data_IF_036270131785
#
_entry.id   IF_036270131785
#
_cell.length_a   1.000
_cell.length_b   1.000
_cell.length_c   1.000
_cell.angle_alpha   90.00
_cell.angle_beta   90.00
_cell.angle_gamma   90.00
#
_symmetry.space_group_name_H-M   'P 1'
#
loop_
_entity.id
_entity.type
_entity.pdbx_description
1 polymer ?
#
# COMPACT_ATOMS: atom_id res chain seq x y z
N UNK A 1 -43.41 11.88 10.00
CA UNK A 1 -43.26 10.99 8.82
C UNK A 1 -42.07 10.05 8.78
N UNK A 2 -42.80 9.05 9.17
CA UNK A 2 -41.89 7.98 9.04
C UNK A 2 -41.38 7.41 7.51
N UNK A 3 -40.30 7.81 6.67
CA UNK A 3 -39.72 7.44 5.69
C UNK A 3 -39.07 5.56 5.51
N UNK A 4 -40.63 4.53 5.57
CA UNK A 4 -40.24 3.66 5.47
C UNK A 4 -39.68 3.42 3.61
N UNK A 5 -38.06 3.56 4.46
CA UNK A 5 -37.09 3.32 3.25
C UNK A 5 -37.36 1.51 2.57
N UNK A 6 -37.86 1.48 1.41
CA UNK A 6 -38.04 0.30 0.78
C UNK A 6 -36.31 -0.24 1.08
N UNK A 7 -36.50 -1.72 0.96
CA UNK A 7 -35.06 -1.97 0.82
C UNK A 7 -35.11 -2.25 -1.05
N UNK A 8 -36.00 -1.87 -2.00
CA UNK A 8 -35.84 -1.73 -3.65
C UNK A 8 -35.14 -0.79 -3.98
N UNK A 9 -34.84 0.37 -2.74
CA UNK A 9 -34.07 1.27 -3.14
C UNK A 9 -32.52 0.99 -3.20
N UNK A 10 -32.05 0.08 -2.69
CA UNK A 10 -30.46 -0.56 -2.69
C UNK A 10 -30.38 -1.01 -4.47
N UNK A 11 -31.49 -1.56 -4.83
CA UNK A 11 -31.70 -2.11 -5.96
C UNK A 11 -31.18 -1.27 -7.21
N UNK A 12 -31.91 0.25 -7.13
CA UNK A 12 -31.56 1.52 -7.91
C UNK A 12 -30.50 2.25 -8.07
N UNK A 13 -29.54 1.85 -6.54
CA UNK A 13 -28.32 2.47 -6.45
C UNK A 13 -27.21 1.32 -7.15
N UNK A 14 -27.75 0.16 -6.72
CA UNK A 14 -26.49 -1.14 -7.25
C UNK A 14 -26.69 -1.33 -7.97
N UNK A 15 -27.13 -1.54 -9.81
CA UNK A 15 -27.90 -1.78 -10.87
C UNK A 15 -26.91 -2.56 -11.55
N UNK A 16 -27.24 -3.50 -11.98
CA UNK A 16 -26.42 -4.68 -12.31
C UNK A 16 -25.95 -3.98 -13.76
N UNK A 17 -24.30 -4.35 -13.98
CA UNK A 17 -23.57 -3.64 -15.14
C UNK A 17 -22.80 -4.82 -15.38
N UNK A 18 -23.07 -5.87 -14.70
CA UNK A 18 -22.11 -7.33 -15.13
C UNK A 18 -21.09 -7.71 -13.79
N UNK A 19 -19.84 -6.74 -14.09
CA UNK A 19 -18.45 -6.99 -13.27
C UNK A 19 -19.22 -7.43 -11.76
N UNK A 20 -20.26 -6.39 -11.60
CA UNK A 20 -20.75 -6.37 -10.04
C UNK A 20 -22.33 -7.56 -9.63
N UNK A 21 -21.65 -8.44 -10.83
CA UNK A 21 -22.86 -9.63 -10.70
C UNK A 21 -22.92 -9.79 -8.96
N UNK A 22 -21.91 -10.26 -8.73
CA UNK A 22 -22.41 -11.40 -6.99
C UNK A 22 -22.27 -9.78 -5.89
N UNK A 23 -22.45 -8.73 -6.02
CA UNK A 23 -22.57 -7.49 -5.39
C UNK A 23 -24.46 -7.24 -5.65
N UNK A 24 -24.81 -7.20 -6.68
CA UNK A 24 -26.29 -6.97 -6.96
C UNK A 24 -26.99 -8.51 -6.95
N UNK A 25 -26.90 -9.64 -7.18
CA UNK A 25 -27.18 -10.89 -6.87
C UNK A 25 -27.31 -10.92 -5.22
N UNK A 26 -26.31 -10.82 -4.41
CA UNK A 26 -26.33 -10.30 -2.97
C UNK A 26 -27.74 -9.65 -2.30
N UNK A 27 -27.92 -7.94 -3.11
CA UNK A 27 -28.62 -7.27 -2.85
C UNK A 27 -30.05 -7.86 -3.36
N UNK A 28 -30.20 -7.90 -4.42
CA UNK A 28 -31.48 -9.07 -5.09
C UNK A 28 -31.97 -9.69 -3.99
N UNK A 29 -31.11 -11.02 -3.20
CA UNK A 29 -31.51 -11.66 -2.17
C UNK A 29 -31.90 -11.42 -1.35
N UNK A 30 -31.17 -10.27 -0.51
CA UNK A 30 -31.77 -9.65 0.64
C UNK A 30 -33.22 -8.92 0.42
N UNK A 31 -33.60 -8.68 -0.58
CA UNK A 31 -34.46 -7.73 -1.14
C UNK A 31 -35.74 -8.84 -0.89
N UNK A 32 -35.46 -10.20 -1.94
CA UNK A 32 -36.67 -11.01 -2.14
C UNK A 32 -36.77 -11.70 -1.20
N UNK A 33 -35.81 -11.63 0.34
CA UNK A 33 -36.29 -12.34 1.28
C UNK A 33 -36.77 -11.42 2.04
N UNK A 34 -36.95 -10.21 2.29
CA UNK A 34 -37.79 -9.49 3.05
C UNK A 34 -39.12 -9.83 2.54
N UNK A 35 -39.51 -10.00 0.69
CA UNK A 35 -40.77 -9.69 0.78
C UNK A 35 -41.27 -11.50 0.54
N UNK A 36 -40.61 -12.17 1.09
CA UNK A 36 -40.67 -13.53 0.97
C UNK A 36 -40.32 -14.15 -0.16
N UNK A 37 -40.69 -13.75 -1.46
CA UNK A 37 -40.57 -13.98 -2.69
C UNK A 37 -39.23 -14.82 -3.44
N UNK A 38 -38.16 -15.37 -2.66
CA UNK A 38 -36.98 -15.95 -3.07
C UNK A 38 -37.04 -16.91 -3.50
N UNK A 39 -38.28 -17.66 -3.02
CA UNK A 39 -38.50 -18.77 -3.72
C UNK A 39 -38.74 -19.20 -5.60
N UNK A 40 -39.02 -17.88 -5.75
CA UNK A 40 -39.73 -17.47 -7.10
C UNK A 40 -38.06 -17.41 -8.11
N UNK A 41 -37.06 -17.83 -7.68
CA UNK A 41 -35.75 -17.80 -8.23
C UNK A 41 -35.18 -18.97 -8.51
N UNK A 42 -35.59 -20.03 -7.35
CA UNK A 42 -35.07 -21.80 -7.07
C UNK A 42 -36.08 -22.50 -7.84
N UNK A 43 -37.56 -22.43 -7.60
CA UNK A 43 -38.95 -22.84 -7.67
C UNK A 43 -39.16 -22.85 -9.65
N UNK A 44 -39.21 -23.64 -10.32
CA UNK A 44 -40.32 -23.14 -11.34
C UNK A 44 -41.53 -22.98 -11.39
N UNK A 45 -42.07 -22.24 -12.36
CA UNK A 45 -43.54 -22.03 -12.28
C UNK A 45 -44.40 -23.11 -12.02
N UNK A 46 -45.79 -22.86 -11.53
CA UNK A 46 -46.36 -24.01 -11.39
C UNK A 46 -47.52 -24.20 -12.54
N UNK A 47 -47.85 -25.45 -13.09
CA UNK A 47 -48.47 -25.74 -13.56
C UNK A 47 -49.61 -25.01 -13.77
N UNK A 48 -50.02 -24.36 -15.20
CA UNK A 48 -51.83 -24.17 -15.10
C UNK A 48 -52.43 -25.20 -14.45
N UNK A 49 -53.27 -24.62 -13.95
CA UNK A 49 -54.30 -25.31 -13.48
C UNK A 49 -55.75 -26.01 -14.36
N UNK A 50 -55.90 -27.45 -13.79
CA UNK A 50 -57.14 -27.92 -14.71
C UNK A 50 -58.78 -27.08 -14.60
N UNK A 51 -59.21 -26.49 -15.92
CA UNK A 51 -60.22 -25.92 -15.53
C UNK A 51 -61.38 -26.40 -14.73
N UNK A 52 -61.74 -27.23 -13.87
CA UNK A 52 -62.47 -27.71 -13.32
C UNK A 52 -61.40 -28.11 -11.67
N UNK A 53 -60.18 -27.38 -11.20
CA UNK A 53 -59.50 -27.29 -10.32
C UNK A 53 -60.33 -25.95 -8.94
N UNK A 54 -59.98 -26.22 -7.76
CA UNK A 54 -60.32 -25.58 -6.92
C UNK A 54 -59.94 -24.55 -7.05
N UNK A 55 -60.86 -23.73 -6.11
CA UNK A 55 -60.29 -22.23 -6.30
C UNK A 55 -59.19 -21.93 -5.40
N UNK A 56 -58.43 -22.57 -4.16
CA UNK A 56 -57.46 -22.74 -3.90
C UNK A 56 -56.50 -22.92 -4.61
N UNK A 57 -56.63 -24.03 -5.69
CA UNK A 57 -55.11 -24.03 -6.36
C UNK A 57 -55.21 -23.67 -7.51
N UNK A 58 -56.09 -22.36 -8.31
CA UNK A 58 -56.56 -21.35 -8.60
C UNK A 58 -55.78 -19.89 -8.24
N UNK A 59 -55.95 -19.54 -7.04
CA UNK A 59 -55.22 -18.84 -6.03
C UNK A 59 -54.06 -18.87 -5.61
N UNK A 60 -53.64 -20.02 -5.56
CA UNK A 60 -52.11 -20.71 -5.48
C UNK A 60 -51.32 -20.09 -6.81
N UNK A 61 -51.79 -20.70 -7.84
CA UNK A 61 -51.14 -20.49 -9.14
C UNK A 61 -51.08 -19.10 -9.39
N UNK A 62 -52.43 -18.24 -9.46
CA UNK A 62 -52.38 -16.89 -9.54
C UNK A 62 -51.17 -16.43 -8.91
N UNK A 63 -51.15 -16.40 -7.24
CA UNK A 63 -50.19 -15.83 -6.50
C UNK A 63 -49.11 -15.89 -7.06
N UNK A 64 -48.37 -17.32 -7.17
CA UNK A 64 -46.69 -17.85 -7.77
C UNK A 64 -46.68 -16.79 -9.37
N UNK A 65 -47.49 -16.18 -9.80
CA UNK A 65 -47.73 -15.98 -11.44
C UNK A 65 -47.17 -14.73 -10.90
N UNK A 66 -48.20 -14.02 -10.30
CA UNK A 66 -48.46 -12.34 -9.44
C UNK A 66 -46.51 -12.21 -9.14
N UNK A 67 -46.33 -13.46 -7.87
CA UNK A 67 -45.08 -12.86 -7.21
C UNK A 67 -43.77 -12.94 -8.36
N UNK A 68 -43.80 -13.67 -9.62
CA UNK A 68 -42.67 -14.01 -10.09
C UNK A 68 -42.84 -12.98 -11.70
N UNK A 69 -43.99 -12.15 -11.81
CA UNK A 69 -44.17 -10.71 -12.41
C UNK A 69 -43.83 -9.73 -11.53
N UNK A 70 -43.45 -9.39 -10.20
CA UNK A 70 -43.26 -8.77 -9.39
C UNK A 70 -41.79 -8.50 -9.26
N UNK A 71 -41.03 -9.72 -9.43
CA UNK A 71 -39.42 -10.07 -9.01
C UNK A 71 -38.75 -9.47 -10.47
N UNK A 72 -39.65 -10.11 -11.96
CA UNK A 72 -39.27 -10.17 -13.07
C UNK A 72 -39.36 -8.70 -13.20
N UNK A 73 -39.94 -7.57 -12.63
CA UNK A 73 -39.84 -6.42 -12.97
C UNK A 73 -38.63 -5.50 -12.09
N UNK A 74 -38.76 -6.21 -11.28
CA UNK A 74 -37.55 -5.85 -9.80
C UNK A 74 -36.22 -5.95 -10.54
N UNK A 75 -35.76 -7.42 -10.83
CA UNK A 75 -34.38 -7.57 -11.74
C UNK A 75 -34.51 -6.80 -13.06
N UNK A 76 -35.76 -6.83 -14.07
CA UNK A 76 -35.21 -5.97 -15.09
C UNK A 76 -35.23 -4.07 -14.50
N UNK A 77 -35.52 -3.82 -13.31
CA UNK A 77 -35.39 -2.06 -13.15
C UNK A 77 -34.27 -1.99 -12.57
N UNK A 78 -33.66 -2.85 -12.15
CA UNK A 78 -32.22 -3.20 -11.44
C UNK A 78 -30.85 -3.05 -12.64
N UNK A 79 -31.55 -3.73 -13.65
CA UNK A 79 -30.06 -3.25 -14.47
C UNK A 79 -30.00 -2.45 -15.47
N UNK A 80 -28.62 -2.32 -16.00
CA UNK A 80 -28.32 -1.70 -17.29
C UNK A 80 -29.03 -1.98 -18.38
N UNK A 81 -29.71 -0.64 -19.02
CA UNK A 81 -30.58 -1.03 -20.52
C UNK A 81 -30.07 -1.91 -20.89
N UNK A 82 -28.67 -2.51 -21.59
CA UNK A 82 -28.79 -3.19 -22.56
C UNK A 82 -29.07 -4.62 -21.90
N UNK A 83 -28.66 -5.10 -20.45
CA UNK A 83 -29.23 -6.23 -19.77
C UNK A 83 -30.42 -6.13 -19.73
N UNK A 84 -31.03 -5.29 -19.42
CA UNK A 84 -32.73 -4.66 -19.59
C UNK A 84 -33.46 -5.39 -20.81
N UNK A 85 -32.95 -5.03 -22.20
CA UNK A 85 -33.43 -5.58 -23.51
C UNK A 85 -33.02 -6.50 -23.72
N UNK A 86 -32.35 -7.13 -23.18
CA UNK A 86 -31.52 -9.15 -23.54
C UNK A 86 -32.54 -9.88 -22.60
N UNK A 87 -33.27 -9.44 -22.01
CA UNK A 87 -33.97 -9.91 -21.07
C UNK A 87 -35.47 -9.90 -20.86
N UNK A 88 -35.55 -9.16 -21.46
CA UNK A 88 -37.28 -8.63 -21.40
C UNK A 88 -38.24 -9.50 -21.47
N UNK A 89 -38.01 -10.84 -22.44
CA UNK A 89 -38.82 -11.85 -22.50
C UNK A 89 -38.91 -12.92 -21.49
N UNK A 90 -37.81 -12.67 -20.70
CA UNK A 90 -37.49 -14.02 -19.96
C UNK A 90 -38.30 -13.82 -18.53
N UNK A 91 -39.12 -14.94 -17.31
CA UNK A 91 -38.98 -14.95 -16.66
C UNK A 91 -37.91 -14.80 -15.43
N UNK A 92 -38.50 -14.56 -14.59
CA UNK A 92 -37.23 -14.12 -13.16
C UNK A 92 -36.33 -15.36 -13.13
N UNK A 93 -37.34 -16.69 -13.04
CA UNK A 93 -36.26 -17.19 -12.96
C UNK A 93 -35.11 -17.87 -14.29
N UNK A 94 -35.88 -17.98 -15.40
CA UNK A 94 -35.09 -18.53 -16.19
C UNK A 94 -33.67 -16.79 -16.65
N UNK A 95 -34.34 -15.65 -16.49
CA UNK A 95 -33.53 -14.63 -16.09
C UNK A 95 -32.29 -14.56 -14.93
N UNK A 96 -32.55 -15.25 -13.85
CA UNK A 96 -31.97 -15.60 -12.72
C UNK A 96 -30.59 -16.49 -13.39
N UNK A 97 -31.05 -17.40 -14.09
CA UNK A 97 -30.17 -18.63 -14.57
C UNK A 97 -29.07 -18.21 -15.62
N UNK A 98 -29.76 -17.13 -16.32
CA UNK A 98 -29.01 -17.02 -17.76
C UNK A 98 -27.81 -15.97 -17.29
N UNK A 99 -28.23 -15.01 -16.17
CA UNK A 99 -27.48 -14.43 -16.01
C UNK A 99 -26.55 -14.91 -14.80
N UNK A 100 -26.60 -15.96 -14.24
CA UNK A 100 -25.51 -16.74 -13.66
C UNK A 100 -25.00 -17.68 -14.34
N UNK A 101 -25.25 -18.18 -15.75
CA UNK A 101 -24.23 -18.25 -16.58
C UNK A 101 -23.12 -17.22 -17.12
N UNK A 102 -24.07 -15.75 -17.38
CA UNK A 102 -23.08 -15.53 -17.77
C UNK A 102 -22.07 -14.60 -17.86
N UNK A 103 -22.19 -14.70 -15.97
CA UNK A 103 -21.46 -13.79 -14.56
C UNK A 103 -21.07 -14.71 -14.00
N UNK A 104 -21.17 -15.86 -13.49
CA UNK A 104 -20.80 -16.42 -12.29
C UNK A 104 -19.57 -17.27 -12.88
N UNK A 105 -18.68 -17.59 -14.33
CA UNK A 105 -17.55 -17.96 -14.40
C UNK A 105 -16.69 -17.18 -14.35
N UNK A 106 -17.32 -15.66 -15.14
CA UNK A 106 -16.12 -14.47 -15.28
C UNK A 106 -15.81 -13.94 -14.13
N UNK A 107 -16.54 -14.07 -12.85
CA UNK A 107 -16.32 -13.75 -10.95
C UNK A 107 -15.24 -14.75 -10.82
N UNK A 108 -15.49 -15.36 -11.05
CA UNK A 108 -14.71 -17.12 -10.39
C UNK A 108 -13.89 -17.00 -11.06
N UNK A 109 -13.41 -16.86 -12.46
CA UNK A 109 -11.47 -16.51 -12.92
C UNK A 109 -11.38 -15.81 -13.29
N UNK A 110 -12.09 -14.08 -12.80
CA UNK A 110 -11.39 -12.77 -12.41
C UNK A 110 -10.71 -12.81 -11.05
N UNK A 111 -11.85 -13.19 -9.71
CA UNK A 111 -11.17 -13.27 -8.29
C UNK A 111 -9.89 -14.45 -8.51
N UNK A 112 -10.24 -15.33 -9.36
CA UNK A 112 -8.74 -16.37 -9.10
C UNK A 112 -7.81 -15.44 -9.53
N UNK A 113 -7.68 -14.93 -10.70
CA UNK A 113 -6.72 -14.19 -11.14
C UNK A 113 -6.16 -13.25 -10.60
N UNK A 114 -6.91 -12.69 -9.78
CA UNK A 114 -6.81 -11.05 -8.93
C UNK A 114 -6.35 -11.57 -7.28
N UNK A 115 -6.83 -12.84 -6.92
CA UNK A 115 -5.78 -13.49 -6.12
C UNK A 115 -4.93 -14.26 -5.92
N UNK A 116 -4.62 -15.26 -7.45
CA UNK A 116 -3.35 -15.36 -7.92
C UNK A 116 -2.38 -13.91 -7.99
N UNK A 117 -2.66 -13.19 -8.84
CA UNK A 117 -1.89 -11.99 -8.94
C UNK A 117 -1.25 -11.14 -7.61
N UNK A 118 -2.40 -11.19 -6.19
CA UNK A 118 -2.00 -10.68 -5.45
C UNK A 118 -0.79 -10.95 -4.32
N UNK A 119 -1.50 -12.82 -4.17
CA UNK A 119 -0.44 -13.73 -3.37
C UNK A 119 0.77 -13.57 -3.86
N UNK A 120 1.22 -13.64 -5.25
CA UNK A 120 2.45 -13.95 -6.19
C UNK A 120 3.30 -12.42 -6.40
N UNK A 121 2.49 -11.15 -5.89
CA UNK A 121 3.01 -9.73 -6.37
C UNK A 121 4.47 -9.90 -5.42
N UNK A 122 5.60 -9.62 -5.90
CA UNK A 122 6.64 -9.07 -5.45
C UNK A 122 7.33 -8.15 -5.72
N UNK A 123 7.72 -7.02 -5.02
CA UNK A 123 8.46 -5.68 -5.36
C UNK A 123 9.60 -6.10 -6.40
N UNK A 124 10.12 -6.07 -7.64
CA UNK A 124 11.42 -5.96 -7.98
C UNK A 124 12.82 -5.34 -7.63
N UNK A 125 13.77 -5.78 -7.85
CA UNK A 125 14.85 -4.89 -7.45
C UNK A 125 14.81 -3.56 -7.65
N UNK A 126 14.79 -2.63 -7.55
CA UNK A 126 14.86 -1.21 -8.15
C UNK A 126 13.67 -0.73 -8.57
N UNK A 127 12.92 -0.88 -8.61
CA UNK A 127 11.25 -0.36 -8.52
C UNK A 127 10.82 0.84 -7.67
N UNK A 128 10.38 1.66 -7.56
CA UNK A 128 9.41 2.18 -6.77
C UNK A 128 8.75 1.53 -5.91
N UNK A 129 8.78 1.48 -4.61
CA UNK A 129 7.97 1.27 -3.84
C UNK A 129 6.72 2.17 -3.93
N UNK A 130 6.48 3.33 -4.01
CA UNK A 130 4.75 3.83 -4.40
C UNK A 130 3.99 2.94 -5.48
N UNK A 131 4.95 3.13 -6.85
CA UNK A 131 3.91 2.38 -7.73
C UNK A 131 3.98 0.81 -7.36
N UNK A 132 4.68 0.15 -6.65
CA UNK A 132 4.35 -1.08 -6.15
C UNK A 132 3.12 -1.10 -4.85
N UNK A 133 3.16 -0.48 -4.20
CA UNK A 133 2.02 -0.59 -2.96
C UNK A 133 1.17 -0.06 -3.49
N UNK A 134 0.83 0.88 -4.68
CA UNK A 134 -0.95 1.45 -5.31
C UNK A 134 -1.09 -0.18 -6.14
N UNK A 135 -0.34 -0.77 -7.06
CA UNK A 135 -0.45 -1.81 -7.42
C UNK A 135 -1.24 -3.03 -6.50
N UNK A 136 -0.58 -3.40 -5.36
CA UNK A 136 -1.02 -4.17 -3.95
C UNK A 136 -2.67 -3.71 -3.68
N UNK A 137 -2.59 -2.38 -3.32
CA UNK A 137 -3.65 -1.90 -3.46
C UNK A 137 -5.09 -2.23 -4.17
N UNK A 138 -4.75 -1.48 -5.54
CA UNK A 138 -5.72 -1.81 -6.49
C UNK A 138 -5.95 -3.54 -6.59
N UNK A 139 -4.98 -4.58 -6.34
CA UNK A 139 -5.81 -5.49 -6.54
C UNK A 139 -6.67 -5.63 -4.90
N UNK A 140 -6.24 -5.13 -4.18
CA UNK A 140 -6.77 -5.66 -2.79
C UNK A 140 -8.79 -5.23 -3.29
N UNK A 141 -8.27 -3.61 -3.44
CA UNK A 141 -9.52 -3.20 -3.61
C UNK A 141 -10.54 -4.33 -5.09
N UNK A 142 -10.09 -4.61 -5.98
CA UNK A 142 -10.34 -5.27 -7.19
C UNK A 142 -11.22 -6.70 -6.54
N UNK A 143 -10.71 -7.42 -5.29
CA UNK A 143 -11.09 -8.16 -4.69
C UNK A 143 -11.94 -7.83 -3.87
N UNK A 144 -12.24 -6.50 -3.02
CA UNK A 144 -13.57 -6.07 -2.58
C UNK A 144 -14.68 -5.87 -3.53
N UNK A 145 -14.42 -5.39 -4.70
CA UNK A 145 -15.45 -5.25 -5.79
C UNK A 145 -15.81 -6.15 -6.57
N UNK A 146 -15.43 -7.85 -5.92
CA UNK A 146 -15.67 -8.85 -6.19
C UNK A 146 -16.20 -9.67 -5.25
N UNK A 147 -16.85 -8.77 -4.09
CA UNK A 147 -16.93 -9.37 -2.62
C UNK A 147 -16.18 -10.26 -1.85
N UNK A 148 -15.31 -10.07 -1.73
CA UNK A 148 -14.17 -10.44 -1.28
C UNK A 148 -13.14 -10.12 -0.94
N UNK A 149 -13.54 -8.82 0.30
CA UNK A 149 -12.84 -7.89 0.88
C UNK A 149 -11.90 -8.22 2.39
N UNK A 150 -10.63 -8.06 2.26
CA UNK A 150 -9.78 -8.21 2.73
C UNK A 150 -9.80 -7.63 4.16
N UNK A 151 -9.69 -8.18 5.33
CA UNK A 151 -9.06 -7.67 6.86
C UNK A 151 -7.80 -6.22 6.65
N UNK A 152 -7.93 -5.81 7.05
CA UNK A 152 -7.25 -4.60 7.01
C UNK A 152 -5.70 -4.59 7.29
N UNK A 153 -5.76 -5.80 8.98
CA UNK A 153 -4.52 -6.68 9.11
C UNK A 153 -3.94 -7.28 8.19
N UNK A 154 -4.59 -8.42 7.62
CA UNK A 154 -4.52 -8.91 6.36
C UNK A 154 -3.70 -8.26 5.30
N UNK A 155 -4.34 -7.24 5.07
CA UNK A 155 -3.98 -6.36 4.09
C UNK A 155 -2.50 -5.37 4.23
N UNK A 156 -2.21 -5.31 5.13
CA UNK A 156 -1.10 -4.60 5.60
C UNK A 156 0.01 -5.90 5.53
N UNK A 157 -0.12 -6.76 5.97
CA UNK A 157 0.74 -7.92 5.88
C UNK A 157 0.87 -8.47 4.46
N UNK A 158 0.46 -8.34 3.88
CA UNK A 158 0.73 -8.70 2.50
C UNK A 158 1.24 -7.51 2.15
N UNK A 159 1.47 -6.43 1.60
CA UNK A 159 1.66 -5.54 1.33
C UNK A 159 2.86 -5.44 2.06
N UNK A 160 3.01 -5.64 3.22
CA UNK A 160 4.72 -5.89 3.69
C UNK A 160 5.63 -6.89 3.18
N UNK A 161 5.14 -7.77 3.24
CA UNK A 161 5.64 -9.50 2.97
C UNK A 161 5.97 -9.32 1.15
N UNK A 162 5.02 -8.23 0.60
CA UNK A 162 5.22 -8.32 -0.96
C UNK A 162 6.78 -7.05 -1.15
N UNK A 163 7.42 -6.40 -0.49
CA UNK A 163 8.47 -6.04 -0.41
C UNK A 163 9.77 -6.04 -0.29
N UNK A 164 11.21 -5.52 -1.47
CA UNK A 164 12.27 -6.00 -1.28
C UNK A 164 12.86 -6.19 0.16
N UNK A 165 13.65 -7.09 0.18
CA UNK A 165 14.63 -7.46 1.63
C UNK A 165 15.56 -5.83 1.80
N UNK A 166 15.40 -4.87 1.61
CA UNK A 166 15.91 -3.81 1.24
C UNK A 166 14.70 -2.80 2.68
N UNK A 167 13.43 -3.23 2.46
CA UNK A 167 12.47 -2.76 3.65
C UNK A 167 12.68 -3.24 4.80
N UNK A 168 13.41 -4.26 5.04
CA UNK A 168 13.89 -5.15 6.09
C UNK A 168 13.79 -4.74 7.68
N UNK A 169 14.70 -3.23 7.72
CA UNK A 169 14.45 -2.59 9.05
C UNK A 169 13.23 -2.02 8.93
N UNK A 170 12.73 -1.29 7.80
CA UNK A 170 11.09 -0.57 8.13
C UNK A 170 10.24 -1.50 8.91
N UNK A 171 10.41 -2.77 7.89
CA UNK A 171 9.26 -3.83 8.69
C UNK A 171 9.63 -4.30 9.93
N UNK A 172 10.78 -4.47 10.58
CA UNK A 172 11.04 -4.64 11.80
C UNK A 172 10.44 -3.37 12.75
N UNK A 173 11.02 -2.03 12.79
CA UNK A 173 9.94 -0.90 13.33
C UNK A 173 8.88 -1.31 13.41
N UNK A 174 8.42 -1.35 12.31
CA UNK A 174 6.61 -1.51 12.05
C UNK A 174 5.89 -2.31 13.16
N UNK A 175 6.21 -3.97 12.94
CA UNK A 175 5.65 -4.44 13.96
C UNK A 175 6.15 -4.45 15.50
N UNK A 176 6.93 -3.70 15.69
CA UNK A 176 7.63 -3.23 16.89
C UNK A 176 6.65 -1.89 17.46
N UNK A 177 6.06 -1.21 16.61
CA UNK A 177 5.39 -0.01 17.12
C UNK A 177 4.06 0.04 16.99
N UNK A 178 3.62 -1.37 16.82
CA UNK A 178 1.77 -2.13 16.34
C UNK A 178 0.86 -0.51 16.82
N UNK A 179 0.68 0.13 15.37
CA UNK A 179 -0.34 1.25 15.41
C UNK A 179 -0.92 0.94 14.51
N UNK A 180 -2.61 1.02 14.81
CA UNK A 180 -3.45 0.81 13.54
C UNK A 180 -3.44 1.96 12.52
N UNK A 181 -3.13 1.63 11.20
CA UNK A 181 -3.06 2.21 10.18
C UNK A 181 -3.76 1.81 8.92
N UNK A 182 -3.82 2.99 8.36
CA UNK A 182 -4.82 2.63 6.70
C UNK A 182 -3.81 2.23 5.53
N UNK A 183 -3.72 1.67 4.46
CA UNK A 183 -3.05 1.16 3.95
C UNK A 183 -2.22 2.90 3.03
N UNK A 184 -3.04 4.04 3.08
CA UNK A 184 -2.93 5.28 2.42
C UNK A 184 -1.58 5.65 3.50
N UNK A 185 -1.71 5.39 4.86
CA UNK A 185 -0.50 5.72 5.77
C UNK A 185 0.50 5.22 5.55
N UNK A 186 0.64 3.75 5.26
CA UNK A 186 1.64 2.98 5.17
C UNK A 186 2.14 3.37 3.83
N UNK A 187 1.85 3.30 2.47
CA UNK A 187 1.94 4.00 1.45
C UNK A 187 3.00 5.58 1.65
N UNK A 188 2.52 5.80 2.08
CA UNK A 188 3.33 7.30 2.76
C UNK A 188 4.46 7.14 3.38
N UNK A 189 4.65 6.11 4.46
CA UNK A 189 5.96 5.84 5.83
C UNK A 189 7.10 5.06 4.46
N UNK A 190 6.46 4.12 3.73
CA UNK A 190 7.32 3.78 2.41
C UNK A 190 8.26 4.27 1.70
N UNK A 191 7.20 5.00 1.48
CA UNK A 191 8.12 6.64 0.44
C UNK A 191 8.61 7.23 1.35
N UNK A 192 8.83 7.39 2.67
CA UNK A 192 10.19 8.54 3.55
C UNK A 192 10.85 7.15 3.90
N UNK A 193 11.05 6.32 3.94
CA UNK A 193 12.00 5.45 3.88
C UNK A 193 12.70 5.30 2.50
N UNK A 194 11.95 4.97 1.48
CA UNK A 194 13.02 4.55 0.24
C UNK A 194 13.51 6.12 0.41
N UNK A 195 12.76 7.73 0.35
CA UNK A 195 13.99 8.37 0.26
C UNK A 195 15.17 8.42 1.08
N UNK A 196 15.07 7.83 2.08
CA UNK A 196 16.04 7.54 3.24
C UNK A 196 17.35 6.64 2.58
N UNK A 197 16.75 5.56 1.97
CA UNK A 197 17.58 4.36 1.39
C UNK A 197 18.29 4.41 0.28
N UNK A 198 17.70 5.98 -0.52
CA UNK A 198 18.22 6.46 -1.56
C UNK A 198 19.67 7.22 -1.09
N UNK A 199 19.98 7.78 -0.15
CA UNK A 199 20.62 8.63 0.56
C UNK A 199 22.25 7.64 1.32
N UNK A 200 21.56 6.56 1.58
CA UNK A 200 22.35 5.89 1.90
C UNK A 200 23.21 5.83 1.01
N UNK A 201 22.61 4.65 0.53
CA UNK A 201 23.34 4.32 -1.57
C UNK A 201 24.20 5.61 -1.24
N UNK A 202 23.70 6.50 -1.70
CA UNK A 202 24.53 7.84 -2.37
C UNK A 202 25.72 8.18 -1.28
N UNK A 203 25.72 8.00 -0.06
CA UNK A 203 26.83 8.27 0.70
C UNK A 203 27.93 7.29 1.23
N UNK A 204 27.68 6.28 0.30
CA UNK A 204 28.06 5.16 0.32
C UNK A 204 29.70 5.16 -0.77
N UNK A 205 29.24 5.98 -1.89
CA UNK A 205 29.81 6.62 -3.01
C UNK A 205 31.29 7.28 -3.27
N UNK A 206 31.23 8.23 -1.41
CA UNK A 206 32.31 9.54 -1.19
C UNK A 206 33.12 8.71 -0.32
N UNK A 207 33.58 7.35 -0.80
CA UNK A 207 35.36 7.19 0.22
C UNK A 207 35.47 6.28 -1.03
N UNK A 208 36.65 7.63 -2.40
CA UNK A 208 37.05 6.95 -2.96
C UNK A 208 38.16 8.15 -3.96
N UNK A 209 38.53 9.04 -3.37
CA UNK A 209 39.70 10.03 -4.18
C UNK A 209 40.05 11.01 -2.86
N UNK A 210 40.69 10.51 -2.16
CA UNK A 210 42.08 11.02 -1.27
C UNK A 210 43.17 11.44 -2.14
N UNK A 211 43.24 12.77 -2.85
CA UNK A 211 44.83 13.91 -3.36
C UNK A 211 44.75 14.65 -2.76
N UNK A 212 45.89 14.64 -1.68
CA UNK A 212 46.69 16.08 -1.04
C UNK A 212 48.09 16.42 -1.78
N UNK A 213 47.84 17.37 -2.20
CA UNK A 213 49.18 17.75 -2.85
C UNK A 213 49.17 19.17 -2.25
N UNK A 214 49.91 18.98 -1.07
CA UNK A 214 51.04 19.90 -0.57
C UNK A 214 52.16 20.45 -1.29
N UNK A 215 52.45 21.84 -2.25
CA UNK A 215 53.47 22.47 -2.20
C UNK A 215 53.94 23.54 -1.63
N UNK A 216 55.10 24.02 -0.69
CA UNK A 216 56.04 25.41 -0.94
C UNK A 216 55.13 26.93 -1.21
N UNK A 217 55.86 27.72 0.02
CA UNK A 217 56.08 28.53 0.09
C UNK A 217 57.36 29.22 -1.22
N UNK A 218 56.74 30.09 -2.41
CA UNK A 218 58.20 31.64 -1.92
C UNK A 218 57.51 32.52 -3.28
N UNK A 219 57.90 33.42 -2.37
CA UNK A 219 57.82 34.89 -3.28
C UNK A 219 58.42 35.39 -4.56
N UNK A 220 57.45 35.95 -5.17
CA UNK A 220 58.40 37.72 -5.77
C UNK A 220 57.13 38.50 -7.13
N UNK A 221 56.67 39.49 -6.47
CA UNK A 221 56.50 40.57 -7.52
C UNK A 221 55.54 40.78 -8.98
N UNK A 222 54.95 42.28 -8.58
CA UNK A 222 54.82 42.86 -9.65
C UNK A 222 53.85 42.47 -10.68
N UNK A 223 52.75 43.08 -11.27
CA UNK A 223 52.10 44.49 -11.38
C UNK A 223 50.73 45.27 -11.61
N UNK A 224 50.33 46.10 -10.99
CA UNK A 224 49.57 47.14 -12.10
C UNK A 224 48.11 46.80 -12.35
N UNK A 225 46.76 47.07 -11.58
CA UNK A 225 46.59 48.56 -11.72
C UNK A 225 45.09 48.32 -10.68
N UNK A 226 45.17 49.76 -9.83
CA UNK A 226 44.23 50.69 -9.91
C UNK A 226 43.04 50.68 -10.43
N UNK A 227 41.97 50.85 -9.80
CA UNK A 227 41.54 52.54 -9.24
C UNK A 227 39.92 52.65 -7.88
N UNK A 228 40.24 53.41 -7.25
CA UNK A 228 39.30 54.01 -6.25
C UNK A 228 38.39 53.61 -5.60
N UNK A 229 38.27 53.96 -4.38
CA UNK A 229 38.04 54.57 -3.60
C UNK A 229 36.54 55.01 -2.78
N UNK A 230 36.40 54.64 -1.69
CA UNK A 230 35.52 55.53 -0.43
C UNK A 230 35.30 54.64 0.86
N UNK A 231 36.19 54.88 1.46
CA UNK A 231 35.71 55.60 2.62
C UNK A 231 34.65 55.60 3.78
N UNK A 232 34.70 54.98 4.67
CA UNK A 232 34.14 55.83 6.21
C UNK A 232 34.66 54.90 7.36
N UNK A 233 35.23 55.54 8.26
CA UNK A 233 35.42 55.59 9.50
C UNK A 233 34.37 55.08 10.56
N UNK A 234 34.37 54.58 11.46
CA UNK A 234 33.98 54.04 12.75
C UNK A 234 32.59 53.72 13.31
N UNK A 235 32.60 52.70 13.70
CA UNK A 235 32.06 52.60 15.45
C UNK A 235 32.24 51.14 15.29
N UNK A 236 33.17 50.61 16.88
CA UNK A 236 32.87 49.04 17.58
C UNK A 236 31.37 49.93 18.23
N UNK A 237 31.21 48.30 18.73
CA UNK A 237 30.63 48.45 20.08
C UNK A 237 31.01 47.12 20.71
N UNK A 238 31.02 46.78 21.91
CA UNK A 238 31.76 45.64 22.72
C UNK A 238 30.62 44.55 23.18
N UNK A 239 31.07 43.76 22.79
CA UNK A 239 29.51 42.58 23.24
C UNK A 239 30.29 41.02 23.35
N UNK A 240 30.91 40.64 24.20
CA UNK A 240 31.58 39.27 24.16
C UNK A 240 30.56 38.30 24.39
N UNK A 241 30.74 37.16 23.41
CA UNK A 241 30.33 35.80 23.84
C UNK A 241 31.66 35.10 23.08
N UNK A 242 32.08 34.82 24.31
CA UNK A 242 33.08 33.54 23.89
C UNK A 242 32.33 32.21 23.36
N UNK A 243 32.81 31.23 22.18
CA UNK A 243 32.52 30.05 21.85
C UNK A 243 33.74 29.29 22.78
N UNK A 244 32.34 28.79 23.88
CA UNK A 244 33.21 27.52 24.35
C UNK A 244 33.33 26.31 23.55
N UNK A 245 34.19 25.98 23.08
CA UNK A 245 34.82 24.82 22.30
C UNK A 245 34.60 23.47 23.34
N UNK A 246 33.29 22.90 23.23
CA UNK A 246 33.12 21.78 24.17
C UNK A 246 33.61 20.69 23.02
N UNK A 247 34.57 20.35 23.12
CA UNK A 247 35.42 19.57 23.24
C UNK A 247 35.12 18.05 23.97
N UNK A 248 34.27 17.45 23.98
CA UNK A 248 34.38 16.17 24.42
C UNK A 248 34.91 15.32 25.24
N UNK A 249 34.45 14.27 26.34
CA UNK A 249 35.70 14.04 27.25
C UNK A 249 35.80 12.52 25.98
N UNK A 250 37.47 12.40 26.38
CA UNK A 250 38.15 10.98 25.72
C UNK A 250 37.63 9.97 25.81
N UNK A 251 37.57 9.30 25.08
CA UNK A 251 36.95 7.60 25.28
C UNK A 251 38.08 6.51 25.74
N UNK A 252 39.35 7.33 25.62
CA UNK A 252 40.16 6.42 25.86
C UNK A 252 41.15 6.73 27.40
N UNK A 253 41.14 8.27 27.67
CA UNK A 253 41.62 8.35 28.92
C UNK A 253 40.52 9.04 30.26
N UNK A 254 39.32 9.09 29.45
CA UNK A 254 38.00 10.10 30.55
C UNK A 254 38.57 11.65 30.55
N UNK A 255 39.37 11.81 30.00
CA UNK A 255 39.50 13.71 30.27
C UNK A 255 38.98 14.68 29.21
N UNK A 256 38.20 15.35 29.74
CA UNK A 256 37.45 16.10 29.02
C UNK A 256 38.82 17.20 28.08
N UNK A 257 37.86 17.70 26.72
CA UNK A 257 39.26 18.66 26.53
C UNK A 257 39.88 18.33 24.60
N UNK A 258 39.40 16.68 24.78
CA UNK A 258 40.35 16.26 23.09
C UNK A 258 39.11 15.01 23.07
N UNK A 259 38.74 14.34 22.00
CA UNK A 259 38.58 13.14 21.38
C UNK A 259 40.04 12.40 20.94
N UNK A 260 39.06 11.10 21.13
CA UNK A 260 40.12 9.78 21.51
C UNK A 260 41.30 9.66 20.41
N UNK A 261 41.17 10.28 18.84
CA UNK A 261 42.04 10.52 17.72
C UNK A 261 42.86 11.54 18.98
N UNK A 262 43.14 12.50 19.29
CA UNK A 262 44.06 13.20 20.00
C UNK A 262 44.71 13.38 21.11
N UNK A 263 44.29 12.08 21.79
CA UNK A 263 44.94 11.61 22.83
C UNK A 263 46.22 10.83 22.63
N UNK A 264 47.43 11.51 23.63
CA UNK A 264 48.58 11.37 24.05
C UNK A 264 48.65 9.89 24.22
N UNK A 265 48.20 9.40 25.11
CA UNK A 265 48.00 8.62 25.72
C UNK A 265 47.89 7.34 25.11
N UNK A 266 46.81 7.44 24.20
CA UNK A 266 45.86 6.21 23.11
C UNK A 266 47.19 6.14 21.88
N UNK A 267 48.04 7.51 21.40
CA UNK A 267 48.96 7.41 20.29
C UNK A 267 49.95 6.74 21.00
N UNK A 268 50.30 6.60 21.72
CA UNK A 268 51.39 5.78 22.78
C UNK A 268 51.38 4.85 22.82
N UNK A 269 50.02 4.12 23.28
CA UNK A 269 49.89 2.82 22.89
C UNK A 269 49.98 2.30 21.70
N UNK A 270 49.43 2.63 20.58
CA UNK A 270 49.37 2.40 19.14
C UNK A 270 50.66 2.39 18.33
N UNK A 271 51.93 3.09 19.13
CA UNK A 271 52.91 3.19 19.01
C UNK A 271 53.70 1.71 19.90
N UNK A 272 53.57 1.68 21.01
CA UNK A 272 53.87 0.31 21.56
C UNK A 272 53.38 -0.95 21.12
N UNK A 273 52.24 -1.45 20.64
CA UNK A 273 51.63 -1.85 19.62
C UNK A 273 52.21 -2.58 18.06
N UNK A 274 52.55 -1.19 17.65
CA UNK A 274 53.38 -1.23 16.36
C UNK A 274 54.70 -1.65 16.51
N UNK A 275 55.31 -1.66 17.75
CA UNK A 275 56.72 -2.62 18.37
C UNK A 275 57.08 -3.66 18.83
N UNK A 276 55.60 -4.03 18.99
CA UNK A 276 55.61 -5.74 19.37
C UNK A 276 54.98 -6.67 18.59
N UNK A 277 54.76 -6.10 17.26
CA UNK A 277 54.58 -7.18 15.95
C UNK A 277 55.91 -7.61 14.93
N UNK A 278 56.96 -7.34 15.73
CA UNK A 278 58.27 -6.79 14.90
C UNK A 278 59.21 -7.75 15.53
N UNK A 279 58.92 -9.03 16.26
CA UNK A 279 59.83 -9.70 17.14
C UNK A 279 59.23 -10.92 17.59
N UNK A 280 58.81 -11.71 16.49
CA UNK A 280 58.62 -13.14 16.32
C UNK A 280 58.24 -13.49 15.26
N UNK A 281 59.44 -13.54 14.38
CA UNK A 281 59.43 -14.45 12.76
C UNK A 281 61.16 -14.94 12.81
N UNK A 282 61.37 -16.21 13.30
CA UNK A 282 62.92 -16.98 13.15
C UNK A 282 62.69 -18.58 13.54
N UNK A 283 62.91 -18.74 12.12
CA UNK A 283 63.27 -20.18 12.10
C UNK A 283 62.84 -21.73 13.07
N UNK A 284 62.57 -22.60 12.75
CA UNK A 284 63.14 -23.65 11.89
C UNK A 284 62.22 -25.12 11.43
N UNK A 285 62.44 -25.77 10.46
CA UNK A 285 61.95 -26.69 9.59
C UNK A 285 61.88 -28.08 10.55
N UNK A 286 61.14 -28.46 10.27
CA UNK A 286 60.91 -29.96 10.01
C UNK A 286 59.67 -30.94 9.58
#
# INVERSE_FOLDING_TARGET
>A
MSTNLSLRSIMDANKLTGPNFSDWLRNLKIVLRQEKKLYVLENELPPEPAQDATNEVWEYYQSHIDDNEQVTCVMLASMSPELQRQHETMNAREMFLHLQELFSAQSRVERFETARTLFQCRMASGTSVEIHVLQMIGYIEKLGQLGYDLNLELSIDLVLQSLTSSFSQFIMNFHMNKKEMSLAELLNMLKTAEGCLKKESSSVLIFGSSSSKNKGKTSKKKNKNKNKKASSKLAKPIGGVKKKNDKGTCFHCGIAGHWKRNCKSYLASLKEKKLGETSTSGTDRQ
#
